data_IF_534737881565
#
_entry.id   IF_534737881565
#
_cell.length_a   1.000
_cell.length_b   1.000
_cell.length_c   1.000
_cell.angle_alpha   90.00
_cell.angle_beta   90.00
_cell.angle_gamma   90.00
#
_symmetry.space_group_name_H-M   'P 1'
#
loop_
_entity.id
_entity.type
_entity.pdbx_description
1 polymer ?
#
# COMPACT_ATOMS: atom_id res chain seq x y z
N UNK A 1 8.62 -29.75 -6.82
CA UNK A 1 7.74 -30.15 -7.52
C UNK A 1 6.55 -28.96 -7.55
N UNK A 2 5.63 -28.64 -8.24
CA UNK A 2 4.33 -28.36 -8.51
C UNK A 2 3.20 -29.12 -8.66
N UNK A 3 2.06 -28.81 -7.59
CA UNK A 3 1.03 -29.93 -8.02
C UNK A 3 -0.45 -28.51 -8.12
N UNK A 4 -0.95 -27.97 -9.13
CA UNK A 4 -1.81 -27.49 -8.94
C UNK A 4 -2.60 -26.77 -8.03
N UNK A 5 -3.13 -25.82 -8.03
CA UNK A 5 -4.27 -25.73 -6.44
C UNK A 5 -4.02 -25.70 -5.10
N UNK A 6 -3.06 -26.87 -5.16
CA UNK A 6 -2.20 -27.82 -4.08
C UNK A 6 -1.35 -27.32 -3.34
N UNK A 7 -0.18 -27.37 -3.66
CA UNK A 7 1.26 -26.89 -3.40
C UNK A 7 2.21 -26.61 -4.36
N UNK A 8 3.70 -25.89 -4.06
CA UNK A 8 4.25 -25.67 -4.25
C UNK A 8 5.49 -26.15 -3.26
N UNK A 9 6.75 -27.50 -3.83
CA UNK A 9 7.37 -27.80 -3.22
C UNK A 9 8.51 -27.48 -3.67
N UNK A 10 9.95 -27.36 -2.61
CA UNK A 10 11.26 -27.12 -3.26
C UNK A 10 12.17 -27.77 -2.50
N UNK A 11 12.76 -28.37 -2.99
CA UNK A 11 13.76 -29.15 -2.38
C UNK A 11 14.88 -28.37 -2.55
N UNK A 12 15.86 -28.58 -1.48
CA UNK A 12 17.53 -27.93 -1.48
C UNK A 12 18.40 -28.55 -2.58
N UNK A 13 18.73 -28.21 -3.61
CA UNK A 13 20.08 -28.49 -4.07
C UNK A 13 21.32 -28.94 -3.35
N UNK A 14 21.84 -29.98 -3.63
CA UNK A 14 23.19 -30.73 -2.67
C UNK A 14 24.29 -30.41 -2.62
N UNK A 15 24.18 -29.77 -4.25
CA UNK A 15 25.50 -28.67 -4.63
C UNK A 15 25.58 -27.57 -4.31
N UNK A 16 24.60 -27.03 -3.65
CA UNK A 16 24.39 -25.74 -3.46
C UNK A 16 25.45 -25.12 -2.64
N UNK A 17 26.17 -24.14 -3.01
CA UNK A 17 27.29 -22.74 -2.40
C UNK A 17 26.59 -21.89 -1.86
N UNK A 18 26.56 -21.62 -0.49
CA UNK A 18 26.23 -20.90 0.24
C UNK A 18 26.40 -19.33 -0.58
N UNK A 19 25.68 -18.38 -0.56
CA UNK A 19 25.76 -17.36 -1.35
C UNK A 19 26.25 -16.34 -0.11
N UNK A 20 27.02 -15.27 0.00
CA UNK A 20 27.67 -14.25 1.35
C UNK A 20 28.55 -15.04 2.05
N UNK A 21 29.03 -13.91 2.94
CA UNK A 21 30.07 -14.16 4.08
C UNK A 21 29.29 -15.16 5.27
N UNK A 22 29.78 -15.98 5.51
CA UNK A 22 28.92 -16.61 7.15
C UNK A 22 28.93 -15.71 8.15
N UNK A 23 28.06 -15.58 9.28
CA UNK A 23 27.68 -14.71 10.05
C UNK A 23 27.32 -13.09 9.02
N UNK A 24 27.57 -12.73 8.16
CA UNK A 24 26.91 -11.51 7.83
C UNK A 24 25.02 -11.39 8.01
N UNK A 25 24.44 -10.49 8.77
CA UNK A 25 23.11 -10.42 8.54
C UNK A 25 22.55 -10.34 7.24
N UNK A 26 21.20 -10.83 7.75
CA UNK A 26 20.27 -11.33 6.68
C UNK A 26 20.02 -9.00 6.41
N UNK A 27 19.46 -8.90 5.43
CA UNK A 27 19.17 -7.52 5.36
C UNK A 27 18.22 -7.67 3.49
N UNK A 28 17.32 -8.08 3.65
CA UNK A 28 16.51 -8.07 2.49
C UNK A 28 16.47 -9.20 1.64
N UNK A 29 17.35 -8.61 0.30
CA UNK A 29 18.00 -10.17 -0.34
C UNK A 29 19.10 -10.11 -0.47
N UNK A 30 19.97 -9.34 0.89
CA UNK A 30 21.41 -9.66 0.90
C UNK A 30 21.67 -10.01 1.84
N UNK A 31 23.23 -10.46 2.52
CA UNK A 31 23.27 -11.35 3.40
C UNK A 31 24.02 -12.57 2.71
N UNK A 32 24.24 -13.09 3.92
CA UNK A 32 24.39 -14.66 3.96
C UNK A 32 23.42 -15.97 3.33
N UNK A 33 23.32 -16.31 2.87
CA UNK A 33 22.10 -17.04 2.22
C UNK A 33 22.14 -19.13 2.59
N UNK A 34 21.99 -19.59 3.33
CA UNK A 34 22.77 -20.40 4.06
C UNK A 34 21.83 -22.21 3.81
N UNK A 35 20.79 -21.84 3.36
CA UNK A 35 19.79 -23.00 2.75
C UNK A 35 20.06 -23.93 3.53
N UNK A 36 19.45 -23.49 5.00
CA UNK A 36 19.88 -25.03 6.09
C UNK A 36 18.59 -25.89 5.89
N UNK A 37 17.51 -25.50 5.53
CA UNK A 37 16.30 -26.06 5.38
C UNK A 37 16.18 -27.42 4.11
N UNK A 38 16.08 -28.48 4.12
CA UNK A 38 16.20 -29.49 3.43
C UNK A 38 14.92 -29.73 2.11
N UNK A 39 13.80 -28.99 2.58
CA UNK A 39 12.43 -28.99 1.99
C UNK A 39 11.61 -27.98 1.95
N UNK A 40 10.95 -27.20 1.63
CA UNK A 40 10.29 -26.11 1.29
C UNK A 40 8.49 -26.21 0.86
N UNK A 41 7.53 -26.69 1.46
CA UNK A 41 6.29 -26.34 1.49
C UNK A 41 5.48 -25.56 1.24
N UNK A 42 4.68 -25.10 0.36
CA UNK A 42 4.02 -23.95 -0.20
C UNK A 42 2.40 -24.51 -0.02
N UNK A 43 1.46 -24.53 0.61
CA UNK A 43 0.61 -25.28 0.62
C UNK A 43 -0.79 -24.02 0.17
N UNK A 44 -1.61 -24.23 -0.87
CA UNK A 44 -2.57 -23.45 -1.81
C UNK A 44 -3.60 -23.41 -0.79
N UNK A 45 -4.03 -22.89 0.54
CA UNK A 45 -5.12 -22.47 1.12
C UNK A 45 -6.14 -21.70 1.02
N UNK A 46 -6.96 -21.62 0.05
CA UNK A 46 -7.50 -20.47 -0.09
C UNK A 46 -8.55 -19.82 0.60
N UNK A 47 -8.84 -20.61 1.43
CA UNK A 47 -9.60 -20.14 2.95
C UNK A 47 -8.67 -19.78 4.26
N UNK A 48 -8.80 -18.34 4.55
CA UNK A 48 -8.07 -17.62 5.50
C UNK A 48 -8.35 -18.70 6.58
N UNK A 49 -9.50 -18.91 7.54
CA UNK A 49 -9.71 -19.24 8.56
C UNK A 49 -9.55 -20.56 8.34
N UNK A 50 -9.30 -21.46 7.48
CA UNK A 50 -8.33 -22.89 7.15
C UNK A 50 -6.83 -22.32 7.90
N UNK A 51 -6.56 -21.73 7.24
CA UNK A 51 -5.28 -21.28 7.45
C UNK A 51 -4.62 -20.89 8.94
N UNK A 52 -5.68 -20.33 9.62
CA UNK A 52 -5.38 -19.44 10.86
C UNK A 52 -5.40 -20.70 11.60
N UNK A 53 -6.71 -21.40 11.59
CA UNK A 53 -6.74 -22.64 12.58
C UNK A 53 -5.85 -23.84 12.19
N UNK A 54 -5.30 -23.83 10.88
CA UNK A 54 -4.13 -24.94 10.75
C UNK A 54 -2.54 -24.49 11.52
N UNK A 55 -2.15 -22.96 11.79
CA UNK A 55 -1.17 -22.79 12.07
C UNK A 55 -1.30 -22.83 13.50
N UNK A 56 -2.55 -22.97 14.79
CA UNK A 56 -2.69 -22.36 15.99
C UNK A 56 -2.53 -24.20 16.02
N UNK A 57 -3.22 -25.16 14.98
CA UNK A 57 -2.39 -26.66 15.17
C UNK A 57 -1.14 -27.43 15.05
N UNK A 58 -0.54 -26.67 14.91
CA UNK A 58 0.53 -26.87 14.15
C UNK A 58 1.11 -27.90 13.08
N UNK A 59 -0.18 -27.54 12.13
CA UNK A 59 0.06 -27.96 10.61
C UNK A 59 0.66 -26.98 9.66
N UNK A 60 1.33 -25.97 10.16
CA UNK A 60 1.96 -24.91 9.11
C UNK A 60 3.09 -24.39 9.91
N UNK A 61 4.19 -24.05 9.71
CA UNK A 61 5.72 -23.55 10.00
C UNK A 61 5.44 -21.89 9.72
N UNK A 62 4.47 -21.32 9.28
CA UNK A 62 4.19 -20.25 8.91
C UNK A 62 3.24 -20.18 7.74
N UNK A 63 2.08 -18.67 8.68
CA UNK A 63 1.21 -18.33 7.60
C UNK A 63 1.21 -16.81 7.42
N UNK A 64 0.47 -16.51 6.22
CA UNK A 64 0.45 -14.87 5.84
C UNK A 64 -0.78 -14.39 5.28
N UNK A 65 -1.19 -13.20 5.09
CA UNK A 65 -2.36 -12.60 4.95
C UNK A 65 -2.81 -13.04 5.74
N UNK A 66 -3.06 -12.81 7.12
CA UNK A 66 -3.63 -13.37 8.54
C UNK A 66 -5.00 -12.28 8.10
N UNK A 67 -5.94 -12.62 8.27
CA UNK A 67 -7.50 -11.67 8.51
C UNK A 67 -7.19 -10.71 10.11
N UNK A 68 -7.40 -9.13 9.44
CA UNK A 68 -7.43 -8.02 11.26
C UNK A 68 -7.83 -8.96 12.12
N UNK A 69 -9.06 -9.26 11.90
CA UNK A 69 -9.64 -9.87 13.39
C UNK A 69 -8.89 -10.49 13.95
N UNK A 70 -8.27 -11.93 13.38
CA UNK A 70 -7.24 -12.60 14.21
C UNK A 70 -5.93 -12.23 15.10
N UNK A 71 -6.03 -11.17 14.30
CA UNK A 71 -4.32 -10.24 14.84
C UNK A 71 -4.66 -10.52 16.15
N UNK A 72 -5.44 -9.85 17.50
CA UNK A 72 -5.04 -9.64 18.76
C UNK A 72 -5.00 -11.72 19.20
N UNK A 73 -5.82 -12.23 18.36
CA UNK A 73 -5.74 -13.87 18.76
C UNK A 73 -4.82 -14.24 18.78
N UNK A 74 -3.62 -14.45 17.77
CA UNK A 74 -2.79 -14.95 16.99
C UNK A 74 -1.51 -14.18 17.92
N UNK A 75 -1.62 -13.01 18.01
CA UNK A 75 -0.43 -12.26 18.77
C UNK A 75 -0.28 -12.63 20.39
N UNK A 76 -1.31 -13.29 20.93
CA UNK A 76 -1.84 -13.79 22.36
C UNK A 76 -1.48 -15.02 22.67
N UNK A 77 -1.08 -15.99 21.42
CA UNK A 77 -0.58 -17.25 21.33
C UNK A 77 0.89 -17.61 21.63
N UNK A 78 0.99 -18.15 22.81
CA UNK A 78 2.58 -18.18 23.25
C UNK A 78 3.54 -19.57 22.35
N UNK A 79 2.48 -19.90 21.41
CA UNK A 79 3.69 -21.01 20.40
C UNK A 79 3.40 -20.08 19.26
N UNK A 80 2.86 -18.88 18.87
CA UNK A 80 3.62 -18.36 17.43
C UNK A 80 4.25 -17.13 18.02
N UNK A 81 5.14 -16.48 16.96
CA UNK A 81 5.55 -15.43 16.41
C UNK A 81 5.30 -14.82 15.59
N UNK A 82 4.22 -13.33 15.74
CA UNK A 82 3.41 -12.63 14.89
C UNK A 82 4.92 -11.44 14.32
N UNK A 83 4.63 -11.19 13.23
CA UNK A 83 5.23 -9.70 12.48
C UNK A 83 4.26 -9.31 11.72
N UNK A 84 4.34 -8.05 12.29
CA UNK A 84 3.21 -6.93 11.28
C UNK A 84 4.57 -6.59 9.88
N UNK A 85 4.12 -6.35 8.54
CA UNK A 85 4.88 -6.29 7.99
C UNK A 85 3.95 -5.06 6.49
N UNK A 86 4.54 -3.71 5.63
CA UNK A 86 3.91 -3.04 5.14
C UNK A 86 3.69 -3.93 4.10
N UNK A 87 2.28 -3.89 3.34
CA UNK A 87 2.16 -4.73 1.96
C UNK A 87 1.96 -3.69 0.93
N UNK A 88 1.95 -2.46 1.22
CA UNK A 88 2.26 -0.89 0.42
C UNK A 88 1.05 0.18 0.87
N UNK A 89 1.25 0.65 -0.20
CA UNK A 89 0.05 2.51 -0.02
C UNK A 89 -0.98 2.06 -0.73
N UNK A 90 -1.79 2.99 0.37
CA UNK A 90 -3.45 2.92 -0.89
C UNK A 90 -3.09 4.40 -1.29
N UNK A 91 -4.06 4.35 -2.41
CA UNK A 91 -4.09 5.21 -3.42
C UNK A 91 -5.29 5.90 -3.76
N UNK A 92 -5.73 7.22 -3.39
CA UNK A 92 -7.25 7.89 -4.04
C UNK A 92 -6.33 8.39 -5.17
N UNK A 93 -6.58 8.27 -6.38
CA UNK A 93 -5.76 8.51 -7.30
C UNK A 93 -7.38 9.40 -8.37
N UNK A 94 -6.71 10.59 -8.72
CA UNK A 94 -7.97 11.79 -9.11
C UNK A 94 -7.47 11.44 -11.25
N UNK A 95 -8.61 11.53 -11.30
CA UNK A 95 -8.56 11.93 -13.02
C UNK A 95 -8.23 13.16 -13.50
N UNK A 96 -7.50 13.42 -13.94
CA UNK A 96 -6.66 14.87 -13.80
C UNK A 96 -7.13 15.26 -15.19
N UNK A 97 -7.54 14.61 -16.57
CA UNK A 97 -8.24 14.91 -17.33
C UNK A 97 -9.86 15.56 -17.69
N UNK A 98 -10.72 15.33 -16.60
CA UNK A 98 -11.84 16.23 -17.02
C UNK A 98 -12.87 15.69 -15.56
N UNK A 99 -13.60 16.48 -15.47
CA UNK A 99 -14.86 15.83 -14.36
C UNK A 99 -14.15 16.57 -13.15
N UNK A 100 -14.75 16.36 -11.76
CA UNK A 100 -14.56 17.09 -10.67
C UNK A 100 -12.99 16.87 -10.22
N UNK A 101 -12.71 15.57 -10.38
CA UNK A 101 -11.17 15.37 -10.30
C UNK A 101 -10.25 16.27 -11.13
N UNK A 102 -10.50 16.60 -11.99
CA UNK A 102 -9.29 17.82 -12.74
C UNK A 102 -9.09 18.93 -12.36
N UNK A 103 -10.39 19.58 -11.20
CA UNK A 103 -10.42 20.70 -10.42
C UNK A 103 -9.50 21.10 -9.61
N UNK A 104 -8.28 21.79 -9.27
CA UNK A 104 -7.44 21.59 -8.51
C UNK A 104 -8.10 22.11 -6.97
N UNK A 105 -9.36 23.28 -6.99
CA UNK A 105 -9.95 23.51 -5.57
C UNK A 105 -10.62 22.14 -5.01
N UNK A 106 -11.40 21.58 -6.07
CA UNK A 106 -11.82 20.13 -5.85
C UNK A 106 -11.24 19.16 -4.82
N UNK A 107 -9.76 18.83 -5.65
CA UNK A 107 -9.05 17.88 -4.97
C UNK A 107 -8.52 18.55 -3.28
N UNK A 108 -8.56 19.94 -3.31
CA UNK A 108 -8.44 20.21 -2.20
C UNK A 108 -8.91 20.35 -0.73
N UNK A 109 -10.73 20.88 -1.82
CA UNK A 109 -11.53 20.18 -0.56
C UNK A 109 -11.81 18.80 -0.65
N UNK A 110 -11.55 17.91 -0.94
CA UNK A 110 -11.86 16.54 -0.56
C UNK A 110 -10.03 15.91 0.40
N UNK A 111 -9.00 16.49 0.15
CA UNK A 111 -7.88 16.21 0.50
C UNK A 111 -8.38 16.59 2.39
N UNK A 112 -8.81 17.88 2.54
CA UNK A 112 -9.02 18.88 3.82
C UNK A 112 -10.25 18.14 4.22
N UNK A 113 -11.29 17.66 3.89
CA UNK A 113 -12.67 17.06 4.44
C UNK A 113 -12.05 15.62 5.22
N UNK A 114 -11.52 14.62 4.31
CA UNK A 114 -11.25 13.55 4.72
C UNK A 114 -10.81 13.42 6.11
N UNK A 115 -11.29 12.16 6.91
CA UNK A 115 -10.00 11.62 7.83
C UNK A 115 -9.96 10.35 7.45
N UNK A 116 -8.42 10.50 7.39
CA UNK A 116 -7.83 9.15 6.69
C UNK A 116 -7.38 8.23 7.93
N UNK A 117 -7.53 8.46 9.12
CA UNK A 117 -7.33 7.59 10.29
C UNK A 117 -9.00 6.94 10.24
N UNK A 118 -10.12 7.88 10.35
CA UNK A 118 -11.46 6.82 10.20
C UNK A 118 -11.85 5.92 8.65
N UNK A 119 -11.28 6.51 7.69
CA UNK A 119 -11.29 5.62 6.55
C UNK A 119 -10.38 4.37 6.73
N UNK A 120 -8.68 4.34 7.18
CA UNK A 120 -8.14 3.15 7.27
C UNK A 120 -8.82 2.57 8.81
N UNK A 121 -8.95 2.91 9.94
CA UNK A 121 -9.63 2.01 11.00
C UNK A 121 -10.83 1.30 10.55
N UNK A 122 -11.78 1.94 10.08
CA UNK A 122 -13.15 1.35 9.71
C UNK A 122 -12.82 -0.03 8.17
N UNK A 123 -11.67 0.02 7.74
CA UNK A 123 -11.31 -0.68 6.81
C UNK A 123 -10.39 -2.09 7.41
N UNK A 124 -9.32 -1.74 8.11
CA UNK A 124 -7.66 -2.68 8.42
C UNK A 124 -7.83 -2.75 10.01
N UNK A 125 -9.33 -1.87 11.15
CA UNK A 125 -9.35 -2.38 11.86
C UNK A 125 -7.61 -1.13 12.57
N UNK A 126 -6.85 -2.50 13.00
CA UNK A 126 -5.27 -1.93 13.49
C UNK A 126 -3.95 -2.42 12.71
N UNK A 127 -4.60 -2.73 11.34
CA UNK A 127 -3.47 -3.43 9.88
C UNK A 127 -3.01 -2.34 9.51
N UNK A 128 -3.00 -1.10 9.96
CA UNK A 128 -2.87 -0.20 8.94
C UNK A 128 -1.43 0.83 9.72
N UNK A 129 -0.89 2.01 8.55
CA UNK A 129 -0.02 3.34 9.29
C UNK A 129 -0.68 4.35 8.78
N UNK A 130 -0.83 5.26 9.84
CA UNK A 130 -0.79 6.46 8.69
C UNK A 130 0.71 7.41 8.30
N UNK A 131 0.85 8.03 7.25
CA UNK A 131 2.07 8.13 6.88
C UNK A 131 1.95 9.37 5.94
N UNK A 132 2.02 10.82 6.38
CA UNK A 132 2.19 12.18 5.19
C UNK A 132 3.23 11.55 3.85
N UNK A 133 3.85 10.85 4.35
CA UNK A 133 4.97 10.36 2.92
C UNK A 133 4.22 9.86 1.54
N UNK A 134 4.30 10.16 0.65
CA UNK A 134 4.23 9.14 -0.65
C UNK A 134 5.10 7.76 -0.72
N UNK A 135 6.38 8.35 -0.14
CA UNK A 135 7.32 6.93 0.18
C UNK A 135 6.56 5.99 1.04
N UNK A 136 7.07 4.89 1.19
CA UNK A 136 6.85 3.53 2.11
C UNK A 136 7.62 3.61 3.25
N UNK A 137 7.13 3.42 4.42
CA UNK A 137 7.89 3.21 5.73
C UNK A 137 9.42 2.54 5.82
N UNK A 138 9.05 1.36 5.10
CA UNK A 138 10.10 0.58 4.50
C UNK A 138 11.36 1.23 4.02
N UNK A 139 11.20 2.49 3.43
CA UNK A 139 12.07 3.20 2.82
C UNK A 139 12.66 4.17 3.73
N UNK A 140 13.51 4.28 4.74
CA UNK A 140 13.65 5.51 5.65
C UNK A 140 14.54 6.28 5.06
N UNK A 141 15.62 6.06 3.96
CA UNK A 141 16.41 7.23 2.94
C UNK A 141 15.33 8.14 2.75
N UNK A 142 14.39 7.89 1.84
CA UNK A 142 13.30 8.38 1.32
C UNK A 142 12.26 9.37 1.90
N UNK A 143 12.18 8.73 3.55
CA UNK A 143 11.05 9.44 4.32
C UNK A 143 11.42 10.97 3.99
N UNK A 144 9.74 11.28 3.85
CA UNK A 144 9.95 13.27 3.89
C UNK A 144 8.87 13.81 4.35
N UNK A 145 9.07 14.92 5.11
CA UNK A 145 8.39 15.27 5.77
C UNK A 145 7.68 16.84 5.64
N UNK A 146 8.48 17.13 4.31
CA UNK A 146 8.28 18.26 3.16
C UNK A 146 6.50 18.93 3.20
N UNK A 147 5.77 19.31 4.04
CA UNK A 147 4.60 20.17 3.75
C UNK A 147 3.48 18.83 4.01
N UNK A 148 4.23 18.16 5.54
CA UNK A 148 3.13 16.92 6.30
C UNK A 148 2.14 17.87 6.63
N UNK A 149 2.01 19.04 7.22
CA UNK A 149 1.15 19.59 7.50
C UNK A 149 0.12 19.66 6.88
N UNK A 150 -0.33 19.23 5.63
CA UNK A 150 -1.28 19.15 4.88
C UNK A 150 -1.91 17.85 4.57
N UNK A 151 -1.50 17.21 5.64
CA UNK A 151 -1.81 15.67 5.58
C UNK A 151 -2.70 15.50 6.65
N UNK A 152 -4.72 14.81 6.63
CA UNK A 152 -5.01 14.47 7.46
C UNK A 152 -5.79 15.80 8.13
N UNK A 153 -5.97 16.75 7.36
CA UNK A 153 -6.95 17.82 7.87
C UNK A 153 -7.76 17.70 8.64
N UNK A 154 -8.46 17.02 7.79
CA UNK A 154 -9.97 16.53 8.89
C UNK A 154 -10.91 17.92 9.13
N UNK A 155 -10.57 18.99 8.51
CA UNK A 155 -11.49 20.01 8.67
C UNK A 155 -12.40 20.06 7.74
N UNK A 156 -13.64 19.64 7.60
CA UNK A 156 -15.11 19.61 6.94
C UNK A 156 -15.62 21.28 6.70
N UNK A 157 -15.71 21.93 7.24
CA UNK A 157 -15.63 23.74 7.15
C UNK A 157 -14.66 23.76 6.55
N UNK A 158 -13.79 23.92 6.65
CA UNK A 158 -12.70 24.65 5.35
C UNK A 158 -13.16 24.12 4.10
N UNK A 159 -13.46 22.75 4.50
CA UNK A 159 -13.84 21.95 2.78
C UNK A 159 -14.80 22.90 2.05
N UNK A 160 -15.87 23.31 2.61
CA UNK A 160 -16.82 23.66 2.19
C UNK A 160 -16.56 25.34 1.87
N UNK A 161 -16.13 25.84 2.44
CA UNK A 161 -15.26 27.21 2.15
C UNK A 161 -14.52 27.15 0.79
N UNK A 162 -13.33 26.13 0.66
CA UNK A 162 -12.53 26.14 -0.73
C UNK A 162 -14.48 25.31 -1.95
N UNK A 163 -14.79 24.35 -1.43
CA UNK A 163 -15.74 24.49 -2.82
C UNK A 163 -16.22 25.83 -2.82
N UNK A 164 -16.97 25.74 -1.94
CA UNK A 164 -17.92 27.26 -2.68
C UNK A 164 -16.86 28.53 -3.15
N UNK A 165 -15.54 28.59 -2.79
CA UNK A 165 -14.74 29.43 -3.39
C UNK A 165 -14.26 29.53 -4.45
N UNK A 166 -14.03 27.72 -4.80
CA UNK A 166 -13.68 27.32 -6.31
C UNK A 166 -15.27 27.26 -7.21
N UNK A 167 -16.64 27.79 -6.99
CA UNK A 167 -16.89 27.78 -7.26
C UNK A 167 -18.25 26.13 -7.84
N UNK A 168 -18.03 25.50 -6.52
CA UNK A 168 -18.66 23.76 -6.97
C UNK A 168 -20.60 24.30 -7.02
N UNK A 169 -20.36 23.64 -8.03
CA UNK A 169 -22.36 23.72 -8.85
C UNK A 169 -22.91 22.63 -7.94
N UNK A 170 -22.54 21.43 -7.27
CA UNK A 170 -23.32 20.65 -6.64
C UNK A 170 -23.39 19.23 -7.51
N UNK A 171 -22.65 19.28 -8.58
CA UNK A 171 -22.40 17.88 -9.71
C UNK A 171 -22.08 17.10 -8.68
N UNK A 172 -22.23 15.38 -8.95
CA UNK A 172 -21.85 13.99 -8.50
C UNK A 172 -20.58 13.89 -8.47
N UNK A 173 -19.93 13.66 -7.70
CA UNK A 173 -18.51 13.00 -7.69
C UNK A 173 -18.78 11.50 -7.77
N UNK A 174 -17.79 10.67 -8.85
CA UNK A 174 -18.05 9.18 -9.36
C UNK A 174 -16.67 8.87 -8.50
N UNK A 175 -16.70 7.88 -7.88
CA UNK A 175 -15.47 7.25 -7.09
C UNK A 175 -15.69 6.00 -7.78
N UNK A 176 -14.59 5.60 -8.37
CA UNK A 176 -14.84 3.94 -8.92
C UNK A 176 -13.73 2.91 -7.96
N UNK A 177 -14.45 2.13 -7.68
CA UNK A 177 -13.36 0.87 -6.71
C UNK A 177 -13.70 -0.48 -6.82
N UNK A 178 -12.71 -0.77 -6.79
CA UNK A 178 -13.04 -2.72 -6.78
C UNK A 178 -13.11 -3.21 -5.40
N UNK A 179 -14.20 -4.67 -5.47
CA UNK A 179 -14.18 -5.65 -4.29
C UNK A 179 -12.74 -6.73 -4.00
N UNK A 180 -11.89 -6.07 -3.93
CA UNK A 180 -10.19 -5.92 -3.42
C UNK A 180 -9.47 -5.39 -2.10
N UNK A 181 -8.65 -5.55 -1.76
CA UNK A 181 -8.12 -4.77 -0.94
C UNK A 181 -8.59 -3.84 0.02
N UNK A 182 -10.41 -4.14 0.53
CA UNK A 182 -10.95 -3.29 1.08
C UNK A 182 -11.21 -1.90 0.00
N UNK A 183 -10.78 -1.61 -1.19
CA UNK A 183 -11.30 -0.41 -1.87
C UNK A 183 -12.57 -0.33 -1.97
N UNK A 184 -13.66 -1.00 -1.92
CA UNK A 184 -14.87 -1.17 -1.68
C UNK A 184 -15.24 -0.44 -0.34
N UNK A 185 -14.94 -0.96 0.78
CA UNK A 185 -15.38 0.17 2.22
C UNK A 185 -14.43 1.12 2.01
N UNK A 186 -13.16 1.64 1.76
CA UNK A 186 -12.87 2.80 1.73
C UNK A 186 -13.72 3.52 0.95
N UNK A 187 -14.10 3.07 -0.61
CA UNK A 187 -15.52 3.94 -1.13
C UNK A 187 -16.50 4.36 0.05
N UNK A 188 -17.16 3.80 0.31
CA UNK A 188 -18.17 3.71 1.03
C UNK A 188 -18.00 4.93 2.39
N UNK A 189 -16.75 4.83 2.75
CA UNK A 189 -16.00 5.86 4.22
C UNK A 189 -16.25 7.23 3.27
N UNK A 190 -15.52 7.16 2.42
CA UNK A 190 -15.51 8.81 1.81
C UNK A 190 -16.60 9.16 1.51
N UNK A 191 -17.32 8.40 0.63
CA UNK A 191 -18.89 8.79 0.33
C UNK A 191 -18.93 9.68 1.52
N UNK A 192 -19.62 8.85 2.45
CA UNK A 192 -20.06 9.53 3.96
C UNK A 192 -19.54 10.69 4.49
N UNK A 193 -18.35 11.04 4.64
CA UNK A 193 -17.21 12.14 4.81
C UNK A 193 -17.90 13.45 3.39
N UNK A 194 -17.85 12.78 2.33
CA UNK A 194 -17.65 13.96 1.31
C UNK A 194 -19.19 14.35 1.32
N UNK A 195 -20.03 13.69 1.31
CA UNK A 195 -21.67 13.95 1.48
C UNK A 195 -21.95 14.85 2.82
N UNK A 196 -21.04 15.06 4.03
CA UNK A 196 -21.18 15.64 5.02
C UNK A 196 -20.76 17.17 4.83
N UNK A 197 -19.49 17.71 3.52
CA UNK A 197 -19.94 18.96 3.04
C UNK A 197 -20.64 19.25 1.89
N UNK A 198 -21.54 18.67 1.70
CA UNK A 198 -22.21 18.54 0.74
C UNK A 198 -22.09 17.99 -0.98
N UNK A 199 -21.14 17.05 -1.20
CA UNK A 199 -21.54 16.24 -2.36
C UNK A 199 -21.57 15.51 -2.04
N UNK A 200 -22.35 15.07 -3.62
CA UNK A 200 -22.97 14.11 -3.66
C UNK A 200 -21.93 12.98 -4.55
N UNK A 201 -21.96 11.97 -3.99
CA UNK A 201 -21.30 10.69 -4.38
C UNK A 201 -21.71 9.44 -5.12
N UNK A 202 -21.58 9.31 -6.19
CA UNK A 202 -21.82 7.85 -6.91
C UNK A 202 -20.65 7.17 -6.83
N UNK A 203 -20.92 5.80 -6.16
CA UNK A 203 -20.30 4.63 -6.16
C UNK A 203 -20.29 3.87 -7.14
N UNK A 204 -19.14 3.59 -8.07
CA UNK A 204 -18.93 2.25 -9.39
C UNK A 204 -18.12 1.35 -8.73
N UNK A 205 -18.85 0.04 -7.93
CA UNK A 205 -17.89 -1.04 -7.19
C UNK A 205 -18.08 -2.11 -8.39
N UNK A 206 -17.15 -2.71 -8.88
CA UNK A 206 -16.67 -3.46 -9.76
C UNK A 206 -15.18 -4.70 -9.00
N UNK A 207 -15.10 -5.54 -10.00
CA UNK A 207 -14.09 -6.83 -9.66
C UNK A 207 -13.06 -5.71 -10.01
N UNK A 208 -11.75 -6.29 -9.55
CA UNK A 208 -10.19 -5.98 -10.40
C UNK A 208 -10.37 -5.89 -11.56
N UNK A 209 -10.47 -7.11 -11.87
CA UNK A 209 -9.62 -6.92 -13.63
C UNK A 209 -11.00 -5.71 -14.26
N UNK A 210 -12.14 -5.57 -14.05
CA UNK A 210 -12.88 -4.44 -14.50
C UNK A 210 -12.54 -3.47 -14.22
N UNK A 211 -11.91 -2.74 -12.87
CA UNK A 211 -11.63 -1.23 -12.40
C UNK A 211 -10.26 -1.26 -13.20
N UNK A 212 -9.20 -2.02 -13.71
CA UNK A 212 -8.16 -2.00 -14.72
C UNK A 212 -8.53 -1.77 -15.92
N UNK A 213 -9.67 -1.94 -16.76
CA UNK A 213 -10.21 -1.99 -18.16
C UNK A 213 -10.76 -0.24 -17.30
N UNK A 214 -11.76 0.08 -16.53
CA UNK A 214 -12.53 1.39 -16.46
C UNK A 214 -11.67 2.20 -16.41
N UNK A 215 -10.31 2.91 -15.34
CA UNK A 215 -9.56 3.60 -15.20
C UNK A 215 -8.91 4.08 -16.32
N UNK A 216 -8.67 3.43 -17.43
CA UNK A 216 -8.39 3.65 -18.57
C UNK A 216 -9.32 4.94 -19.65
N UNK A 217 -10.52 4.37 -18.86
CA UNK A 217 -11.60 5.97 -19.41
C UNK A 217 -11.80 6.86 -18.66
N UNK A 218 -11.39 8.46 -18.79
CA UNK A 218 -11.64 9.09 -17.82
C UNK A 218 -13.19 9.74 -17.99
N UNK A 219 -13.82 9.55 -18.77
CA UNK A 219 -15.16 9.38 -18.50
C UNK A 219 -15.87 8.85 -17.56
N UNK A 220 -15.25 7.83 -17.13
CA UNK A 220 -16.18 7.12 -15.82
C UNK A 220 -15.99 7.12 -14.65
N UNK A 221 -15.19 8.36 -14.16
CA UNK A 221 -14.69 8.40 -12.87
C UNK A 221 -14.35 9.81 -12.61
N UNK A 222 -14.23 10.30 -11.52
CA UNK A 222 -13.83 11.38 -11.11
C UNK A 222 -12.56 11.11 -10.26
N UNK A 223 -12.19 10.11 -9.38
CA UNK A 223 -11.29 9.28 -8.73
C UNK A 223 -11.40 7.56 -8.53
N UNK A 224 -10.63 7.11 -8.98
CA UNK A 224 -10.88 5.61 -7.94
C UNK A 224 -9.37 4.91 -7.04
N UNK A 225 -9.84 4.30 -6.26
CA UNK A 225 -9.01 3.90 -5.27
C UNK A 225 -8.18 2.50 -5.69
N UNK A 226 -6.94 2.57 -5.27
CA UNK A 226 -6.18 1.77 -5.69
C UNK A 226 -5.16 1.40 -4.17
N UNK A 227 -4.13 -0.09 -4.94
CA UNK A 227 -3.11 -0.26 -3.93
C UNK A 227 -1.91 -0.13 -4.59
N UNK A 228 -0.56 0.29 -4.13
CA UNK A 228 0.32 -0.08 -4.72
C UNK A 228 1.10 -1.17 -3.73
N UNK A 229 1.93 -2.25 -4.37
CA UNK A 229 2.66 -2.83 -3.88
C UNK A 229 4.16 -1.87 -3.50
N UNK A 230 4.84 -2.09 -1.82
CA UNK A 230 6.45 -1.17 -1.82
C UNK A 230 7.16 -0.97 -3.03
N UNK A 231 7.77 0.43 -3.46
CA UNK A 231 8.78 -0.02 -4.21
C UNK A 231 9.81 0.97 -3.48
N UNK A 232 11.01 0.73 -3.96
CA UNK A 232 12.51 1.18 -3.01
C UNK A 232 13.07 2.29 -3.36
N UNK A 233 12.15 2.94 -4.38
CA UNK A 233 12.48 4.48 -4.72
C UNK A 233 11.24 5.01 -5.20
N UNK A 234 11.44 6.16 -5.10
CA UNK A 234 10.32 7.06 -5.65
C UNK A 234 10.36 7.22 -7.14
N UNK A 235 11.27 7.00 -8.02
CA UNK A 235 10.99 6.72 -9.32
C UNK A 235 10.15 5.58 -10.26
N UNK A 236 9.41 4.55 -9.04
CA UNK A 236 8.75 3.61 -9.93
C UNK A 236 7.29 3.99 -9.32
N UNK A 237 7.19 4.98 -8.47
CA UNK A 237 5.60 5.27 -8.26
C UNK A 237 4.91 6.03 -9.49
N UNK A 238 3.86 5.20 -10.13
CA UNK A 238 3.43 5.21 -11.32
C UNK A 238 2.50 6.57 -11.59
N UNK A 239 1.95 7.43 -10.54
CA UNK A 239 1.09 8.48 -10.18
C UNK A 239 1.52 9.51 -10.93
N UNK A 240 3.23 9.50 -10.79
CA UNK A 240 4.13 10.85 -11.22
C UNK A 240 3.98 10.62 -12.75
N UNK A 241 3.04 11.08 -13.44
CA UNK A 241 2.86 11.50 -15.41
C UNK A 241 1.89 11.43 -15.66
N UNK A 242 1.75 11.48 -16.75
CA UNK A 242 0.08 11.47 -17.86
C UNK A 242 0.19 9.86 -18.64
N UNK A 243 0.78 9.25 -18.61
CA UNK A 243 1.02 7.61 -18.59
C UNK A 243 0.11 6.61 -17.75
N UNK A 244 0.20 6.82 -17.18
CA UNK A 244 -0.65 6.31 -15.66
C UNK A 244 -2.09 6.96 -16.06
N UNK A 245 -3.10 6.12 -15.56
CA UNK A 245 -4.29 6.44 -15.40
C UNK A 245 -4.50 7.27 -14.11
N UNK A 246 -5.00 8.24 -14.27
CA UNK A 246 -5.15 9.50 -13.21
C UNK A 246 -4.66 10.76 -14.01
N UNK A 247 -3.42 10.55 -14.93
CA UNK A 247 -2.67 11.81 -15.64
C UNK A 247 -2.34 12.91 -15.13
N UNK A 248 -1.60 12.56 -14.15
CA UNK A 248 -1.10 13.47 -13.52
C UNK A 248 -0.43 14.80 -14.19
N UNK A 249 -0.71 15.26 -15.63
CA UNK A 249 -0.17 16.32 -16.48
C UNK A 249 0.18 17.68 -15.89
N UNK A 250 0.97 18.24 -14.90
CA UNK A 250 1.79 19.42 -14.52
C UNK A 250 3.13 19.10 -14.84
N UNK A 251 3.30 20.54 -15.57
CA UNK A 251 4.74 20.94 -15.93
C UNK A 251 5.83 21.01 -14.95
N UNK A 252 5.60 21.34 -13.67
CA UNK A 252 6.10 21.53 -12.31
C UNK A 252 6.41 20.23 -11.76
N UNK A 253 5.09 19.28 -11.55
CA UNK A 253 5.37 17.97 -11.19
C UNK A 253 6.23 17.42 -12.08
N UNK A 254 6.05 16.80 -13.21
CA UNK A 254 7.04 16.68 -14.44
C UNK A 254 8.61 16.57 -14.23
N UNK A 255 8.66 18.19 -14.20
CA UNK A 255 9.87 18.72 -14.13
C UNK A 255 10.80 17.86 -12.48
N UNK A 256 10.18 18.20 -11.28
CA UNK A 256 10.69 17.56 -10.32
C UNK A 256 10.82 16.19 -10.50
N UNK A 257 10.06 15.54 -11.19
CA UNK A 257 10.29 13.82 -11.28
C UNK A 257 11.45 13.97 -12.22
N UNK A 258 11.39 14.48 -12.81
CA UNK A 258 12.60 14.17 -14.12
C UNK A 258 14.17 14.65 -13.78
N UNK A 259 13.91 15.81 -12.83
CA UNK A 259 15.14 16.07 -12.24
C UNK A 259 15.61 15.30 -10.84
N UNK A 260 14.59 14.74 -9.98
CA UNK A 260 15.11 13.66 -9.18
C UNK A 260 15.19 12.56 -9.94
N UNK A 261 14.89 11.71 -11.06
CA UNK A 261 15.52 10.76 -11.33
C UNK A 261 16.59 10.77 -12.09
N UNK A 262 17.39 12.38 -12.66
CA UNK A 262 18.09 12.21 -13.63
C UNK A 262 19.28 12.77 -12.55
N UNK A 263 19.30 13.20 -11.46
CA UNK A 263 20.20 13.29 -10.42
C UNK A 263 21.34 11.74 -10.61
N UNK A 264 22.42 12.48 -10.12
CA UNK A 264 23.98 11.66 -10.45
C UNK A 264 24.28 11.10 -9.26
N UNK A 265 23.80 11.54 -7.51
CA UNK A 265 23.68 11.35 -6.84
C UNK A 265 22.79 11.04 -5.88
N UNK A 266 22.54 10.01 -4.73
CA UNK A 266 21.79 9.92 -3.64
C UNK A 266 21.67 11.04 -3.02
N UNK A 267 22.59 12.18 -2.50
CA UNK A 267 21.65 13.22 -1.90
C UNK A 267 21.09 14.34 -2.67
N UNK A 268 21.57 14.26 -3.85
CA UNK A 268 21.14 15.05 -4.75
C UNK A 268 19.63 14.44 -5.12
N UNK A 269 19.22 13.59 -5.64
CA UNK A 269 17.75 12.25 -5.89
C UNK A 269 16.99 13.14 -4.60
N UNK A 270 17.61 12.48 -3.41
CA UNK A 270 16.85 13.16 -2.04
C UNK A 270 16.05 13.93 -1.81
N UNK A 271 17.16 15.46 -2.23
CA UNK A 271 16.96 16.67 -2.07
C UNK A 271 16.09 16.69 -3.00
N UNK A 272 15.80 16.68 -4.25
CA UNK A 272 14.55 16.79 -5.48
C UNK A 272 13.38 15.93 -4.85
N UNK A 273 13.64 14.93 -4.54
CA UNK A 273 12.40 14.23 -3.54
C UNK A 273 11.75 15.08 -2.67
N UNK A 274 12.40 15.54 -1.85
CA UNK A 274 11.40 16.15 -1.02
C UNK A 274 10.72 17.71 -1.63
N UNK A 275 11.70 18.29 -2.28
CA UNK A 275 10.91 19.27 -3.42
C UNK A 275 9.41 18.78 -4.32
N UNK A 276 9.67 17.52 -4.52
CA UNK A 276 8.64 16.92 -4.99
C UNK A 276 7.35 16.46 -4.40
N UNK A 277 7.97 15.68 -3.36
CA UNK A 277 6.90 15.23 -2.23
C UNK A 277 6.04 16.69 -1.53
N UNK A 278 6.83 18.03 -1.32
CA UNK A 278 6.06 19.19 -1.25
C UNK A 278 5.09 19.51 -2.03
N UNK A 279 5.44 19.58 -3.64
CA UNK A 279 4.73 19.20 -4.33
C UNK A 279 3.21 19.11 -4.68
N UNK A 280 3.35 17.74 -4.30
CA UNK A 280 2.55 16.59 -4.52
C UNK A 280 1.43 17.08 -3.13
N UNK A 281 2.00 17.30 -2.19
CA UNK A 281 0.69 18.18 -1.25
C UNK A 281 0.09 19.36 -1.80
N UNK A 282 0.53 20.21 -2.37
CA UNK A 282 -0.14 21.61 -3.82
C UNK A 282 -0.82 20.89 -4.72
N UNK A 283 -0.21 20.20 -5.72
CA UNK A 283 -0.69 19.31 -6.85
C UNK A 283 -2.07 18.45 -6.55
N UNK A 284 -1.49 17.48 -5.55
CA UNK A 284 -2.67 16.04 -5.46
C UNK A 284 -3.02 15.60 -6.31
N UNK A 285 -1.50 15.03 -6.79
CA UNK A 285 -1.73 14.09 -7.70
C UNK A 285 -2.70 12.00 -7.44
N UNK A 286 -2.03 12.28 -6.37
CA UNK A 286 -3.56 11.53 -5.67
C UNK A 286 -3.29 11.88 -4.07
N UNK A 287 -4.34 11.16 -3.46
CA UNK A 287 -4.76 11.65 -1.71
C UNK A 287 -3.76 9.78 -1.63
N UNK A 288 -2.72 9.74 -0.90
CA UNK A 288 -2.22 8.60 0.05
C UNK A 288 -2.49 8.64 1.71
N UNK A 289 -3.78 8.58 2.08
CA UNK A 289 -4.38 7.89 3.53
C UNK A 289 -3.41 6.90 4.19
N UNK A 290 -2.49 6.55 3.73
CA UNK A 290 -1.70 5.24 4.64
C UNK A 290 -1.24 4.23 4.15
N UNK A 291 -0.73 3.49 4.75
CA UNK A 291 0.28 2.09 3.98
C UNK A 291 -0.81 0.97 4.96
N UNK A 292 -1.60 -0.26 4.44
CA UNK A 292 -1.74 -1.24 5.18
C UNK A 292 -0.74 -2.10 4.90
N UNK A 293 -0.97 -3.12 6.30
CA UNK A 293 0.26 -3.93 6.95
C UNK A 293 -0.91 -5.22 6.68
N UNK A 294 0.18 -6.15 6.37
CA UNK A 294 -0.14 -7.74 6.70
C UNK A 294 0.08 -8.23 7.80
N UNK A 295 0.37 -9.22 8.69
CA UNK A 295 0.47 -10.18 9.40
C UNK A 295 0.94 -11.87 9.26
N UNK A 296 1.85 -11.38 9.30
CA UNK A 296 2.55 -13.03 9.41
C UNK A 296 2.27 -13.80 10.69
N UNK A 297 2.22 -14.80 10.80
CA UNK A 297 1.81 -15.77 11.89
C UNK A 297 3.32 -16.78 11.94
N UNK A 298 4.25 -17.29 12.44
CA UNK A 298 5.21 -18.35 12.54
C UNK A 298 5.17 -19.44 13.67
N UNK A 299 5.68 -20.16 13.62
CA UNK A 299 5.76 -21.31 14.88
C UNK A 299 6.33 -20.57 15.91
N UNK A 300 7.08 -20.78 17.20
CA UNK A 300 7.71 -19.72 17.71
C UNK A 300 9.49 -20.45 17.24
N UNK A 301 9.37 -21.95 17.43
CA UNK A 301 11.26 -22.29 16.73
C UNK A 301 11.18 -22.50 15.12
N UNK A 302 10.40 -21.31 14.98
CA UNK A 302 10.65 -21.19 13.46
C UNK A 302 12.02 -19.98 12.80
N UNK A 303 13.16 -20.58 12.84
CA UNK A 303 14.06 -19.34 12.54
C UNK A 303 14.77 -18.95 11.34
N UNK A 304 15.21 -17.92 11.36
CA UNK A 304 16.09 -17.33 9.85
C UNK A 304 15.10 -16.70 8.54
N UNK A 305 13.65 -17.08 9.32
CA UNK A 305 12.79 -16.31 8.18
C UNK A 305 13.13 -14.34 8.46
N UNK A 306 13.26 -14.04 6.95
CA UNK A 306 13.43 -12.48 6.80
C UNK A 306 12.27 -12.10 6.24
N UNK A 307 11.44 -10.87 7.26
CA UNK A 307 10.45 -10.29 6.40
C UNK A 307 10.86 -8.97 5.87
N UNK A 308 10.44 -8.97 3.97
CA UNK A 308 10.78 -7.85 3.81
C UNK A 308 10.18 -7.78 2.43
N UNK A 309 10.02 -6.60 2.03
CA UNK A 309 8.91 -6.14 0.53
C UNK A 309 8.28 -7.25 0.22
N UNK A 310 6.84 -7.62 0.58
CA UNK A 310 5.96 -8.49 -0.52
C UNK A 310 6.06 -9.37 0.37
N UNK A 311 6.78 -9.95 1.67
CA UNK A 311 6.73 -11.21 2.55
C UNK A 311 7.98 -11.63 2.81
N UNK A 312 8.01 -12.99 3.84
CA UNK A 312 8.62 -13.91 4.21
C UNK A 312 10.09 -14.56 3.16
N UNK A 313 10.82 -14.31 3.52
CA UNK A 313 11.84 -15.22 2.79
C UNK A 313 12.27 -15.59 3.81
N UNK A 314 12.61 -17.48 3.01
CA UNK A 314 13.10 -18.57 3.60
C UNK A 314 14.42 -19.13 3.46
N UNK A 315 14.92 -18.34 2.78
CA UNK A 315 16.73 -18.82 2.27
C UNK A 315 17.48 -19.16 3.36
N UNK A 316 17.26 -19.04 4.77
CA UNK A 316 17.67 -19.20 6.09
C UNK A 316 16.69 -20.14 6.64
N UNK A 317 15.68 -20.03 6.55
CA UNK A 317 14.62 -20.38 7.50
C UNK A 317 15.43 -21.91 8.10
N UNK A 318 14.84 -22.24 9.44
CA UNK A 318 14.74 -23.91 9.80
C UNK A 318 14.03 -23.64 11.30
N UNK A 319 14.17 -24.81 11.50
CA UNK A 319 13.00 -25.12 12.95
C UNK A 319 14.27 -25.44 13.98
N UNK A 320 14.28 -24.46 15.20
CA UNK A 320 15.21 -25.27 16.61
C UNK A 320 15.08 -26.11 16.55
N UNK A 321 15.90 -27.04 17.20
CA UNK A 321 16.48 -28.20 17.76
C UNK A 321 16.25 -28.48 19.07
#
# INVERSE_FOLDING_TARGET
EWKQDQYVRLDRFDDYVPYGTEGEPMDGWAGYKAAPTKTLEFDIVPDQATATAGIEAGQYDCIFNVKDDDYARLEANPELTTSRTQMGSIAFIFNHKEGLGAEQYFRTAVNTAIDCDEVLTSCFGGGYELGSCYMDAGQPFWASEARSENYNLHDPEKAKEILAEGGYDGSTFRILAATLNKMDSMAVVLKSELEEIGVPVELTIVDWATLTDYRKDPSLYDMYITTFAEVPVPSLKLYYGNAYPGWSDDEKLSTLFSEMTSATTLDDAKAKWDELQGYSWEYLPIICPGHYLGMFAMDKDLEGVNMYSGGPKFYNAGIKE
#
